data_IF_571404960158
#
_entry.id   IF_571404960158
#
_cell.length_a   1.000
_cell.length_b   1.000
_cell.length_c   1.000
_cell.angle_alpha   90.00
_cell.angle_beta   90.00
_cell.angle_gamma   90.00
#
_symmetry.space_group_name_H-M   'P 1'
#
loop_
_entity.id
_entity.type
_entity.pdbx_description
1 polymer ?
#
# COMPACT_ATOMS: atom_id res chain seq x y z
N UNK A 1 3.72 -12.83 -23.34
CA UNK A 1 2.09 -13.24 -23.42
C UNK A 1 0.97 -12.72 -22.85
N UNK A 2 -0.08 -11.89 -23.51
CA UNK A 2 -1.19 -11.06 -22.84
C UNK A 2 -2.06 -12.04 -21.99
N UNK A 3 -2.40 -13.18 -22.46
CA UNK A 3 -3.46 -13.68 -21.15
C UNK A 3 -2.50 -15.27 -20.70
N UNK A 4 -3.21 -14.85 -19.48
CA UNK A 4 -2.10 -16.32 -18.59
C UNK A 4 -2.95 -17.77 -19.71
N UNK A 5 -1.98 -18.96 -19.91
CA UNK A 5 -2.22 -19.89 -20.53
C UNK A 5 -2.96 -21.04 -19.81
N UNK A 6 -3.20 -22.34 -19.85
CA UNK A 6 -3.51 -23.17 -19.50
C UNK A 6 -2.18 -24.58 -19.18
N UNK A 7 -0.93 -24.06 -19.50
CA UNK A 7 -0.11 -24.19 -18.80
C UNK A 7 0.26 -24.04 -17.54
N UNK A 8 -0.21 -22.70 -17.09
CA UNK A 8 0.02 -22.12 -16.19
C UNK A 8 -0.54 -22.96 -14.83
N UNK A 9 0.40 -23.50 -14.19
CA UNK A 9 -0.43 -23.97 -12.93
C UNK A 9 -1.70 -23.39 -12.33
N UNK A 10 -2.70 -23.71 -11.73
CA UNK A 10 -3.64 -23.43 -11.23
C UNK A 10 -4.86 -22.43 -12.11
N UNK A 11 -4.22 -22.37 -13.04
CA UNK A 11 -5.04 -21.98 -14.38
C UNK A 11 -6.34 -23.20 -14.87
N UNK A 12 -7.18 -23.37 -14.85
CA UNK A 12 -8.68 -23.86 -15.46
C UNK A 12 -9.10 -23.87 -16.55
N UNK A 13 -9.21 -22.18 -16.78
CA UNK A 13 -10.05 -21.67 -17.75
C UNK A 13 -9.50 -20.19 -17.87
N UNK A 14 -8.83 -19.74 -19.17
CA UNK A 14 -8.88 -18.50 -19.82
C UNK A 14 -9.18 -18.40 -21.08
N UNK A 15 -10.02 -16.91 -21.54
CA UNK A 15 -10.46 -16.67 -22.48
C UNK A 15 -10.08 -15.43 -22.80
N UNK A 16 -9.94 -14.93 -24.16
CA UNK A 16 -10.27 -13.61 -24.60
C UNK A 16 -11.11 -12.67 -25.09
N UNK A 17 -12.14 -13.24 -24.92
CA UNK A 17 -13.86 -13.04 -25.02
C UNK A 17 -13.93 -12.69 -23.65
N UNK A 18 -14.30 -11.40 -23.40
CA UNK A 18 -14.59 -10.60 -22.02
C UNK A 18 -15.48 -11.02 -21.59
N UNK A 19 -15.97 -11.46 -19.91
CA UNK A 19 -16.88 -11.33 -19.41
C UNK A 19 -17.77 -12.89 -19.30
N UNK A 20 -16.98 -13.90 -20.26
CA UNK A 20 -17.44 -15.29 -20.45
C UNK A 20 -16.65 -15.93 -19.05
N UNK A 21 -15.83 -15.83 -18.73
CA UNK A 21 -14.83 -16.05 -17.38
C UNK A 21 -15.64 -16.06 -16.00
N UNK A 22 -16.45 -15.63 -15.69
CA UNK A 22 -17.58 -15.75 -14.69
C UNK A 22 -18.79 -16.31 -14.65
N UNK A 23 -18.96 -16.32 -15.61
CA UNK A 23 -19.94 -17.87 -16.75
C UNK A 23 -19.84 -18.78 -15.96
N UNK A 24 -18.40 -19.39 -17.18
CA UNK A 24 -17.48 -20.50 -16.90
C UNK A 24 -17.69 -20.64 -15.25
N UNK A 25 -17.21 -19.83 -14.35
CA UNK A 25 -16.76 -20.23 -13.25
C UNK A 25 -17.84 -20.67 -12.65
N UNK A 26 -18.83 -20.04 -12.81
CA UNK A 26 -20.53 -20.27 -11.80
C UNK A 26 -20.39 -21.89 -12.27
N UNK A 27 -20.62 -22.49 -13.43
CA UNK A 27 -20.81 -23.17 -13.70
C UNK A 27 -19.85 -24.65 -12.90
N UNK A 28 -18.51 -24.22 -13.13
CA UNK A 28 -17.85 -25.24 -12.20
C UNK A 28 -17.99 -24.97 -10.80
N UNK A 29 -18.45 -24.01 -10.14
CA UNK A 29 -18.65 -23.86 -8.73
C UNK A 29 -20.15 -24.56 -8.48
N UNK A 30 -21.21 -24.41 -9.64
CA UNK A 30 -22.09 -25.41 -9.19
C UNK A 30 -22.33 -27.05 -9.74
N UNK A 31 -21.11 -27.52 -10.53
CA UNK A 31 -20.66 -28.26 -10.84
C UNK A 31 -20.20 -29.43 -9.63
N UNK A 32 -19.04 -28.71 -8.61
CA UNK A 32 -18.50 -28.76 -7.57
C UNK A 32 -19.74 -29.17 -6.50
N UNK A 33 -20.84 -28.44 -6.44
CA UNK A 33 -21.85 -29.18 -5.20
C UNK A 33 -22.82 -29.69 -5.70
N UNK A 34 -22.99 -30.02 -6.93
CA UNK A 34 -24.01 -31.28 -7.56
C UNK A 34 -22.96 -32.44 -7.03
N UNK A 35 -21.55 -32.73 -7.51
CA UNK A 35 -20.85 -34.11 -6.93
C UNK A 35 -19.90 -33.46 -5.51
N UNK A 36 -20.70 -33.05 -5.03
CA UNK A 36 -20.63 -32.84 -3.64
C UNK A 36 -19.07 -33.05 -2.75
N UNK A 37 -18.24 -32.44 -3.94
CA UNK A 37 -17.17 -31.78 -3.59
C UNK A 37 -16.98 -30.07 -3.23
N UNK A 38 -15.83 -30.55 -2.01
CA UNK A 38 -15.65 -28.71 -1.53
C UNK A 38 -14.75 -27.86 -1.92
N UNK A 39 -14.14 -28.01 -2.90
CA UNK A 39 -13.09 -27.40 -3.72
C UNK A 39 -13.68 -25.42 -4.14
N UNK A 40 -13.08 -24.89 -4.14
CA UNK A 40 -13.49 -23.75 -4.42
C UNK A 40 -13.04 -22.83 -5.78
N UNK A 41 -13.75 -22.41 -6.28
CA UNK A 41 -13.49 -21.51 -7.55
C UNK A 41 -12.97 -19.99 -7.50
N UNK A 42 -12.09 -19.58 -7.58
CA UNK A 42 -11.39 -18.45 -8.00
C UNK A 42 -11.53 -17.76 -9.32
N UNK A 43 -12.16 -16.66 -9.17
CA UNK A 43 -12.15 -15.98 -10.69
C UNK A 43 -11.36 -14.20 -10.89
N UNK A 44 -10.72 -14.12 -11.78
CA UNK A 44 -10.17 -12.89 -11.95
C UNK A 44 -11.07 -12.01 -12.81
N UNK A 45 -11.72 -10.77 -12.76
CA UNK A 45 -12.04 -10.08 -14.03
C UNK A 45 -11.50 -8.56 -13.76
N UNK A 46 -11.51 -7.72 -14.97
CA UNK A 46 -10.96 -6.44 -15.53
C UNK A 46 -11.91 -5.87 -15.09
N UNK A 47 -11.76 -4.43 -14.49
CA UNK A 47 -12.80 -3.96 -14.59
C UNK A 47 -13.62 -3.36 -15.97
N UNK A 48 -12.89 -3.20 -17.09
CA UNK A 48 -13.27 -2.57 -18.49
C UNK A 48 -13.95 -4.53 -18.61
N UNK A 49 -13.25 -5.56 -18.54
CA UNK A 49 -14.60 -6.41 -18.28
C UNK A 49 -16.00 -6.52 -17.91
N UNK A 50 -16.04 -5.62 -17.01
CA UNK A 50 -17.04 -5.72 -16.04
C UNK A 50 -18.27 -4.57 -16.71
N UNK A 51 -18.11 -3.91 -17.99
CA UNK A 51 -19.01 -3.31 -18.81
C UNK A 51 -19.45 -4.60 -20.10
N UNK A 52 -19.11 -5.23 -20.10
CA UNK A 52 -19.71 -6.66 -20.45
C UNK A 52 -21.24 -7.06 -19.81
N UNK A 53 -22.15 -6.64 -20.67
CA UNK A 53 -23.71 -7.06 -20.17
C UNK A 53 -23.61 -8.70 -19.32
N UNK A 54 -23.22 -9.69 -20.47
CA UNK A 54 -23.01 -10.93 -19.32
C UNK A 54 -22.22 -11.04 -17.99
N UNK A 55 -21.38 -10.59 -17.71
CA UNK A 55 -20.84 -10.17 -16.28
C UNK A 55 -22.46 -10.36 -15.24
N UNK A 56 -22.82 -9.13 -15.33
CA UNK A 56 -24.32 -8.95 -14.70
C UNK A 56 -24.92 -9.47 -14.49
N UNK A 57 -25.11 -10.98 -15.89
CA UNK A 57 -26.14 -11.91 -16.01
C UNK A 57 -25.69 -12.79 -15.07
N UNK A 58 -24.69 -12.87 -15.20
CA UNK A 58 -23.82 -14.27 -14.49
C UNK A 58 -23.76 -13.67 -12.94
N UNK A 59 -23.88 -12.43 -12.34
CA UNK A 59 -23.71 -11.97 -10.72
C UNK A 59 -25.34 -12.37 -10.53
N UNK A 60 -26.47 -11.56 -11.30
CA UNK A 60 -28.03 -12.35 -10.80
C UNK A 60 -27.91 -13.76 -10.45
N UNK A 61 -27.44 -14.72 -11.52
CA UNK A 61 -27.28 -16.14 -11.66
C UNK A 61 -26.83 -16.28 -10.34
N UNK A 62 -25.60 -16.08 -10.33
CA UNK A 62 -24.52 -16.58 -8.64
C UNK A 62 -25.32 -16.40 -7.42
N UNK A 63 -25.80 -15.37 -7.76
CA UNK A 63 -26.72 -14.42 -6.04
C UNK A 63 -28.04 -15.44 -6.73
N UNK A 64 -28.79 -16.06 -7.21
CA UNK A 64 -30.13 -16.66 -7.10
C UNK A 64 -29.56 -17.98 -6.52
N UNK A 65 -28.48 -18.74 -6.96
CA UNK A 65 -28.27 -19.86 -6.84
C UNK A 65 -26.93 -19.92 -5.23
N UNK A 66 -27.11 -18.60 -4.68
CA UNK A 66 -26.28 -18.25 -3.41
C UNK A 66 -24.94 -19.25 -3.62
N UNK A 67 -24.27 -18.83 -4.54
CA UNK A 67 -22.97 -19.62 -4.95
C UNK A 67 -21.98 -19.40 -3.84
N UNK A 68 -21.78 -19.66 -2.98
CA UNK A 68 -20.90 -19.37 -1.59
C UNK A 68 -19.35 -19.68 -1.70
N UNK A 69 -19.00 -21.01 -2.84
CA UNK A 69 -18.31 -21.51 -3.25
C UNK A 69 -17.21 -21.05 -4.22
N UNK A 70 -17.27 -20.05 -4.54
CA UNK A 70 -16.87 -19.05 -5.85
C UNK A 70 -16.02 -17.49 -5.15
N UNK A 71 -15.48 -16.87 -5.04
CA UNK A 71 -14.66 -15.77 -4.72
C UNK A 71 -14.44 -15.22 -6.34
N UNK A 72 -14.01 -13.79 -6.59
CA UNK A 72 -14.50 -12.95 -7.91
C UNK A 72 -13.39 -12.15 -7.02
N UNK A 73 -11.87 -11.29 -7.90
CA UNK A 73 -11.57 -10.73 -7.84
C UNK A 73 -11.76 -9.49 -8.85
N UNK A 74 -11.88 -8.40 -8.46
CA UNK A 74 -12.43 -7.64 -9.84
C UNK A 74 -11.15 -6.80 -9.80
N UNK A 75 -10.33 -6.22 -10.67
CA UNK A 75 -8.74 -5.99 -10.38
C UNK A 75 -9.81 -4.21 -10.94
N UNK A 76 -9.63 -3.53 -10.13
CA UNK A 76 -10.23 -1.93 -10.23
C UNK A 76 -8.82 -1.08 -10.52
N UNK A 77 -8.37 -0.82 -11.44
CA UNK A 77 -7.21 -0.37 -11.79
C UNK A 77 -7.87 0.98 -12.96
N UNK A 78 -9.19 1.33 -13.12
CA UNK A 78 -9.69 2.31 -13.71
C UNK A 78 -9.34 2.48 -15.17
N UNK A 79 -8.30 1.70 -16.00
CA UNK A 79 -7.89 1.02 -17.24
C UNK A 79 -8.22 0.20 -18.03
N UNK A 80 -9.25 0.30 -19.21
CA UNK A 80 -9.42 -0.67 -20.27
C UNK A 80 -8.48 -0.38 -21.32
N UNK A 81 -8.64 -0.88 -22.96
CA UNK A 81 -8.17 -1.62 -24.08
C UNK A 81 -8.44 0.43 -24.72
N UNK A 82 -9.26 1.06 -24.36
CA UNK A 82 -9.01 2.23 -25.29
C UNK A 82 -8.84 3.59 -24.33
N UNK A 83 -9.22 3.57 -23.19
CA UNK A 83 -8.77 4.86 -22.13
C UNK A 83 -9.21 4.05 -20.94
N UNK A 84 -9.22 5.18 -19.84
CA UNK A 84 -10.19 5.22 -18.56
C UNK A 84 -11.32 4.59 -18.53
N UNK A 85 -11.30 3.40 -17.64
CA UNK A 85 -13.13 2.76 -17.47
C UNK A 85 -14.01 3.92 -17.44
N UNK A 86 -13.81 4.82 -16.13
CA UNK A 86 -14.70 5.88 -16.39
C UNK A 86 -14.97 6.41 -17.01
N UNK A 87 -14.27 7.15 -18.05
CA UNK A 87 -14.12 8.00 -19.26
C UNK A 87 -15.10 7.33 -20.61
N UNK A 88 -15.38 5.77 -20.53
CA UNK A 88 -15.34 4.47 -21.79
C UNK A 88 -17.16 4.23 -21.11
N UNK A 89 -16.98 3.35 -19.40
CA UNK A 89 -18.97 2.88 -19.62
C UNK A 89 -18.09 3.01 -18.00
N UNK A 90 -18.46 4.46 -17.01
CA UNK A 90 -17.88 4.17 -15.20
C UNK A 90 -18.54 3.08 -14.51
N UNK A 91 -17.96 2.66 -14.16
CA UNK A 91 -18.56 1.97 -13.17
C UNK A 91 -18.50 2.67 -11.93
N UNK A 92 -17.77 3.54 -11.23
CA UNK A 92 -17.93 4.67 -10.71
C UNK A 92 -18.94 5.96 -10.58
N UNK A 93 -18.13 6.87 -11.46
CA UNK A 93 -18.64 8.18 -11.91
C UNK A 93 -18.27 8.75 -13.42
N UNK A 94 -18.27 9.27 -13.68
CA UNK A 94 -18.02 9.76 -14.92
C UNK A 94 -16.56 10.56 -15.50
N UNK A 95 -15.70 10.44 -15.91
CA UNK A 95 -14.51 11.08 -15.45
C UNK A 95 -14.46 12.15 -16.35
N UNK A 96 -14.73 13.23 -15.80
CA UNK A 96 -14.29 14.54 -16.99
C UNK A 96 -12.79 14.85 -17.31
N UNK A 97 -12.46 14.48 -18.68
CA UNK A 97 -10.79 14.40 -18.65
C UNK A 97 -10.66 12.98 -18.96
N UNK A 98 -9.06 13.36 -18.79
CA UNK A 98 -8.23 12.54 -18.54
C UNK A 98 -7.39 12.21 -17.21
N UNK A 99 -7.84 12.89 -16.56
CA UNK A 99 -6.76 12.83 -14.95
C UNK A 99 -7.96 12.30 -13.73
N UNK A 100 -7.42 10.83 -14.00
CA UNK A 100 -7.53 10.21 -12.55
C UNK A 100 -7.95 10.29 -11.14
N UNK A 101 -7.39 12.02 -11.01
CA UNK A 101 -6.99 12.52 -9.84
C UNK A 101 -8.22 12.64 -9.11
N UNK A 102 -9.36 12.97 -9.97
CA UNK A 102 -10.77 13.18 -9.10
C UNK A 102 -11.22 12.09 -8.57
N UNK A 103 -11.29 10.67 -9.09
CA UNK A 103 -11.77 9.36 -8.57
C UNK A 103 -10.84 9.08 -7.17
N UNK A 104 -9.78 9.45 -7.31
CA UNK A 104 -9.00 9.49 -5.83
C UNK A 104 -9.13 10.43 -4.88
N UNK A 105 -9.79 11.81 -4.95
CA UNK A 105 -10.05 12.63 -4.39
C UNK A 105 -11.35 12.33 -3.41
N UNK A 106 -11.53 11.80 -3.59
CA UNK A 106 -12.97 11.30 -3.11
C UNK A 106 -13.75 10.16 -3.30
N UNK A 107 -13.24 9.11 -2.02
CA UNK A 107 -13.77 7.54 -1.79
C UNK A 107 -15.76 7.34 -2.10
N UNK A 108 -16.08 8.63 -2.00
CA UNK A 108 -17.86 8.38 -1.50
C UNK A 108 -18.43 8.49 -3.20
N UNK A 109 -17.18 8.56 -4.08
CA UNK A 109 -17.59 8.46 -5.70
C UNK A 109 -17.45 7.22 -5.90
N UNK A 110 -16.71 6.34 -5.35
CA UNK A 110 -16.66 5.07 -5.68
C UNK A 110 -17.91 4.73 -5.24
N UNK A 111 -18.92 3.57 -6.38
CA UNK A 111 -19.79 3.17 -6.40
C UNK A 111 -19.76 1.33 -6.88
N UNK A 112 -18.88 1.35 -7.59
CA UNK A 112 -18.85 -0.37 -8.52
C UNK A 112 -19.20 -1.38 -7.02
N UNK A 113 -18.67 -1.09 -5.42
CA UNK A 113 -18.79 -2.14 -4.56
C UNK A 113 -20.58 -2.11 -4.38
N UNK A 114 -21.35 -0.62 -4.45
CA UNK A 114 -22.64 -0.50 -4.25
C UNK A 114 -23.56 -1.03 -5.25
N UNK A 115 -23.38 -1.17 -6.45
CA UNK A 115 -23.63 -2.15 -7.81
C UNK A 115 -23.57 -3.42 -7.32
N UNK A 116 -22.73 -4.24 -7.12
CA UNK A 116 -22.32 -5.67 -7.14
C UNK A 116 -22.98 -5.94 -5.47
N UNK A 117 -23.55 -4.65 -4.33
CA UNK A 117 -23.85 -5.71 -3.03
C UNK A 117 -25.61 -4.86 -4.01
N UNK A 118 -26.03 -4.80 -4.61
CA UNK A 118 -27.57 -4.35 -5.33
C UNK A 118 -27.87 -5.70 -6.18
N UNK A 119 -26.80 -6.12 -6.05
CA UNK A 119 -26.96 -7.71 -7.38
C UNK A 119 -26.60 -8.79 -6.22
N UNK A 120 -26.89 -8.70 -4.56
CA UNK A 120 -27.10 -9.65 -3.94
C UNK A 120 -25.20 -10.36 -3.76
N UNK A 121 -24.25 -9.79 -3.70
CA UNK A 121 -23.00 -10.00 -3.41
C UNK A 121 -21.97 -9.70 -1.88
N UNK A 122 -21.97 -10.19 -1.42
CA UNK A 122 -20.72 -10.04 -0.37
C UNK A 122 -19.93 -9.41 -1.22
N UNK A 123 -19.40 -7.95 -0.44
CA UNK A 123 -18.13 -7.18 -0.93
C UNK A 123 -17.26 -6.42 -0.20
N UNK A 124 -15.93 -7.20 -0.61
CA UNK A 124 -14.81 -6.85 0.27
C UNK A 124 -13.98 -5.79 -0.54
N UNK A 125 -13.47 -4.94 0.18
CA UNK A 125 -12.60 -3.86 -0.67
C UNK A 125 -11.42 -4.01 -0.26
N UNK A 126 -10.37 -3.68 -1.05
CA UNK A 126 -8.90 -3.61 -0.72
C UNK A 126 -7.83 -2.64 -1.57
N UNK A 127 -6.98 -2.63 -0.93
CA UNK A 127 -5.42 -2.19 -2.09
C UNK A 127 -5.26 -3.57 -2.27
N UNK A 128 -5.18 -3.64 -3.77
CA UNK A 128 -4.93 -4.63 -4.83
C UNK A 128 -3.05 -4.64 -4.45
N UNK A 129 -2.57 -3.87 -3.91
CA UNK A 129 -0.78 -4.44 -4.08
C UNK A 129 -0.55 -5.04 -2.81
N UNK A 130 -1.52 -4.84 -1.32
CA UNK A 130 -1.58 -5.51 -0.42
C UNK A 130 -1.24 -6.65 -0.23
N UNK A 131 -0.69 -7.59 -0.03
CA UNK A 131 -0.80 -9.03 -0.06
C UNK A 131 -1.43 -9.42 1.50
N UNK A 132 -1.43 -9.39 2.55
CA UNK A 132 -1.59 -9.31 3.98
C UNK A 132 -3.34 -8.86 3.86
N UNK A 133 -3.81 -7.97 3.18
CA UNK A 133 -4.97 -7.14 2.67
C UNK A 133 -5.36 -8.54 1.42
N UNK A 134 -4.91 -8.71 0.51
CA UNK A 134 -5.17 -10.28 0.09
C UNK A 134 -5.90 -11.32 0.61
N UNK A 135 -4.77 -11.82 1.61
CA UNK A 135 -4.70 -13.04 2.43
C UNK A 135 -6.45 -12.57 3.15
N UNK A 136 -6.13 -12.00 3.68
CA UNK A 136 -7.41 -11.42 4.84
C UNK A 136 -8.70 -11.62 3.84
N UNK A 137 -8.62 -10.91 2.70
CA UNK A 137 -10.10 -10.87 2.31
C UNK A 137 -10.60 -12.13 1.99
N UNK A 138 -9.97 -13.09 1.10
CA UNK A 138 -9.82 -14.19 0.42
C UNK A 138 -10.55 -15.34 1.82
N UNK A 139 -9.53 -14.64 3.05
CA UNK A 139 -10.09 -15.84 4.25
C UNK A 139 -11.33 -15.26 4.42
N UNK A 140 -12.32 -14.08 4.28
CA UNK A 140 -13.30 -13.11 4.91
C UNK A 140 -14.41 -13.93 3.63
N UNK A 141 -13.93 -14.05 2.52
CA UNK A 141 -14.91 -14.53 1.01
C UNK A 141 -15.03 -15.96 1.71
N UNK A 142 -13.89 -17.37 2.09
CA UNK A 142 -14.57 -17.75 2.37
C UNK A 142 -15.28 -18.30 3.52
N UNK A 143 -15.44 -17.84 4.55
CA UNK A 143 -16.21 -17.58 5.45
C UNK A 143 -17.70 -17.77 5.52
N UNK A 144 -18.03 -16.78 4.89
CA UNK A 144 -19.25 -15.94 3.69
C UNK A 144 -20.08 -17.18 3.50
N UNK A 145 -21.11 -17.46 3.70
CA UNK A 145 -22.36 -18.30 3.34
C UNK A 145 -23.23 -18.50 2.79
N UNK A 146 -24.11 -18.44 2.18
CA UNK A 146 -25.09 -18.46 1.40
C UNK A 146 -25.09 -16.98 0.23
N UNK A 147 -23.95 -16.35 -0.11
CA UNK A 147 -23.64 -15.22 -0.84
C UNK A 147 -22.44 -15.43 -1.58
N UNK A 148 -22.56 -15.35 -3.01
CA UNK A 148 -21.31 -14.96 -3.48
C UNK A 148 -20.24 -13.96 -3.47
N UNK A 149 -19.19 -14.19 -2.89
CA UNK A 149 -18.08 -12.94 -2.91
C UNK A 149 -17.33 -12.49 -3.89
N UNK A 150 -17.16 -10.88 -4.00
CA UNK A 150 -16.42 -10.33 -4.66
C UNK A 150 -15.83 -9.41 -3.87
N UNK A 151 -13.96 -9.23 -4.12
CA UNK A 151 -13.22 -8.97 -3.65
C UNK A 151 -12.71 -7.65 -4.81
N UNK A 152 -13.27 -6.55 -4.68
CA UNK A 152 -12.41 -5.26 -5.17
C UNK A 152 -11.41 -4.84 -4.91
N UNK A 153 -10.44 -5.42 -5.63
CA UNK A 153 -8.82 -4.98 -5.62
C UNK A 153 -8.33 -3.93 -6.39
N UNK A 154 -8.41 -2.60 -5.72
CA UNK A 154 -8.25 -1.26 -6.16
C UNK A 154 -6.68 -1.33 -5.99
N UNK A 155 -6.34 -1.51 -7.71
CA UNK A 155 -4.60 -1.32 -8.11
C UNK A 155 -4.18 0.02 -8.75
N UNK A 156 -3.12 -0.14 -9.45
CA UNK A 156 -2.79 1.26 -10.38
C UNK A 156 -1.87 -0.12 -11.19
N UNK A 157 -2.28 0.18 -12.83
CA UNK A 157 -1.80 -0.38 -13.35
C UNK A 157 -0.36 -0.30 -14.11
N UNK A 158 0.53 -0.72 -13.93
CA UNK A 158 1.98 -0.66 -14.28
C UNK A 158 2.59 -0.24 -13.32
N UNK A 159 1.85 -0.55 -12.10
CA UNK A 159 2.89 0.05 -10.49
C UNK A 159 4.03 -0.64 -10.06
N UNK A 160 5.34 0.44 -9.84
CA UNK A 160 6.59 0.60 -9.71
C UNK A 160 7.11 0.64 -11.21
N UNK A 161 6.56 1.22 -11.89
CA UNK A 161 6.94 1.93 -13.58
C UNK A 161 6.74 3.08 -13.77
N UNK A 162 7.67 4.17 -13.51
CA UNK A 162 7.12 5.50 -13.81
C UNK A 162 6.14 5.93 -14.87
N UNK A 163 6.69 5.18 -16.20
CA UNK A 163 5.65 5.83 -17.48
C UNK A 163 4.75 4.87 -17.93
N UNK A 164 4.84 3.93 -16.95
CA UNK A 164 3.36 2.73 -17.12
C UNK A 164 2.49 2.59 -16.21
N UNK A 165 2.96 3.78 -15.32
CA UNK A 165 1.48 3.91 -14.39
C UNK A 165 0.09 4.89 -14.43
N UNK A 166 -0.72 4.47 -14.26
CA UNK A 166 -1.76 4.85 -15.03
C UNK A 166 -2.24 5.39 -16.47
N UNK A 167 -1.66 4.18 -17.26
CA UNK A 167 -1.53 5.23 -18.33
C UNK A 167 -1.78 4.45 -19.49
N UNK A 168 -3.06 4.17 -20.07
CA UNK A 168 -3.69 3.62 -21.02
C UNK A 168 -2.81 3.03 -22.22
N UNK A 169 -1.88 3.71 -22.57
CA UNK A 169 -1.13 3.53 -23.31
C UNK A 169 -0.29 2.28 -23.65
N UNK A 170 -0.01 1.88 -22.62
CA UNK A 170 0.63 0.98 -22.07
C UNK A 170 -0.49 -0.41 -21.94
N UNK A 171 -1.92 -0.58 -22.20
CA UNK A 171 -2.57 -1.88 -22.15
C UNK A 171 -2.35 -2.39 -23.29
N UNK A 172 -1.73 -3.62 -22.93
CA UNK A 172 -1.60 -4.97 -24.23
C UNK A 172 -0.26 -4.39 -24.79
N UNK A 173 0.80 -3.88 -24.56
CA UNK A 173 2.23 -3.45 -25.11
C UNK A 173 3.07 -3.77 -24.02
N UNK A 174 4.15 -4.80 -24.38
CA UNK A 174 5.08 -5.11 -24.60
C UNK A 174 6.03 -3.83 -23.89
N UNK A 175 7.22 -3.46 -23.32
CA UNK A 175 8.37 -2.91 -23.01
C UNK A 175 9.08 -2.89 -24.35
N UNK A 176 9.59 -2.00 -25.22
CA UNK A 176 11.50 -2.11 -26.12
C UNK A 176 12.19 -2.77 -25.07
N UNK A 177 13.08 -3.23 -25.63
CA UNK A 177 14.27 -4.36 -25.18
C UNK A 177 15.50 -2.99 -24.47
N UNK A 178 15.12 -1.72 -25.41
CA UNK A 178 16.28 -0.72 -24.94
C UNK A 178 15.98 -0.03 -23.54
N UNK A 179 14.62 0.24 -23.06
CA UNK A 179 13.82 0.39 -21.77
C UNK A 179 13.78 -0.86 -20.55
N UNK A 180 14.27 -1.59 -20.72
CA UNK A 180 14.00 -2.94 -19.68
C UNK A 180 15.04 -3.04 -18.64
N UNK A 181 16.42 -2.56 -19.22
CA UNK A 181 16.70 -2.35 -17.93
C UNK A 181 16.58 -0.89 -16.95
N UNK A 182 16.29 -0.16 -17.66
CA UNK A 182 15.25 0.92 -17.30
C UNK A 182 14.64 0.78 -15.83
N UNK A 183 13.46 -0.03 -16.38
CA UNK A 183 12.37 -0.70 -15.62
C UNK A 183 12.79 -1.84 -14.71
N UNK A 184 13.88 -2.52 -14.93
CA UNK A 184 14.40 -3.16 -13.81
C UNK A 184 14.92 -2.56 -12.66
N UNK A 185 15.63 -1.92 -12.91
CA UNK A 185 16.31 -0.83 -11.81
C UNK A 185 14.97 0.08 -11.07
N UNK A 186 13.99 0.68 -12.11
CA UNK A 186 12.88 1.02 -11.48
C UNK A 186 12.08 0.49 -10.26
N UNK A 187 11.90 -1.17 -10.49
CA UNK A 187 11.39 -2.29 -9.95
C UNK A 187 12.46 -2.47 -8.32
N UNK A 188 13.37 -2.53 -9.10
CA UNK A 188 14.51 -2.63 -7.70
C UNK A 188 14.58 -1.56 -7.19
N UNK A 189 14.76 -0.51 -7.23
CA UNK A 189 14.76 0.69 -6.76
C UNK A 189 13.54 1.65 -5.91
N UNK A 190 12.22 0.85 -5.35
CA UNK A 190 11.59 1.09 -5.34
C UNK A 190 11.71 2.01 -4.44
N UNK A 191 10.44 3.12 -4.33
CA UNK A 191 10.72 4.36 -2.65
C UNK A 191 9.16 4.49 -2.30
N UNK A 192 8.69 5.01 -1.04
CA UNK A 192 7.87 5.61 -0.81
C UNK A 192 7.66 6.38 -0.15
N UNK A 193 6.33 7.21 -0.21
CA UNK A 193 6.50 8.76 0.43
C UNK A 193 5.38 8.53 1.37
N UNK A 194 5.92 9.33 3.05
CA UNK A 194 4.65 8.84 3.35
C UNK A 194 4.59 10.20 4.44
N UNK A 195 3.60 11.00 4.37
CA UNK A 195 2.95 12.33 4.89
C UNK A 195 2.72 11.89 5.83
N UNK A 196 3.32 12.69 7.13
CA UNK A 196 3.42 12.66 8.13
C UNK A 196 1.79 13.87 8.67
N UNK A 197 0.54 13.55 9.00
CA UNK A 197 -0.37 14.16 9.32
C UNK A 197 -0.77 14.72 10.19
N UNK A 198 0.44 14.93 11.62
CA UNK A 198 0.68 15.75 12.56
C UNK A 198 0.53 16.91 12.06
N UNK A 199 1.75 17.36 10.81
CA UNK A 199 1.94 18.67 10.66
C UNK A 199 0.83 20.02 10.07
N UNK A 200 -0.65 18.75 9.97
CA UNK A 200 -1.55 19.42 9.48
C UNK A 200 -2.60 20.32 10.59
N UNK A 201 -3.76 20.33 10.27
CA UNK A 201 -4.43 20.79 11.35
C UNK A 201 -5.12 19.32 12.31
N UNK A 202 -4.61 19.22 13.04
CA UNK A 202 -5.36 18.59 14.26
C UNK A 202 -6.62 18.18 14.90
N UNK A 203 -7.01 19.39 15.05
CA UNK A 203 -8.72 19.33 14.73
C UNK A 203 -9.29 18.69 13.92
N UNK A 204 -8.66 18.56 12.69
CA UNK A 204 -9.40 17.90 11.12
C UNK A 204 -8.40 17.37 10.98
N UNK A 205 -7.91 15.65 11.27
CA UNK A 205 -6.77 14.83 11.25
C UNK A 205 -8.10 13.90 9.55
N UNK A 206 -8.95 13.36 9.28
CA UNK A 206 -9.70 13.42 8.39
C UNK A 206 -9.44 14.18 6.94
N UNK A 207 -9.43 15.11 6.92
CA UNK A 207 -9.06 16.13 6.06
C UNK A 207 -7.84 15.83 5.49
N UNK A 208 -6.36 16.01 6.38
CA UNK A 208 -5.57 15.45 6.33
C UNK A 208 -5.50 14.24 5.54
N UNK A 209 -6.13 12.88 6.09
CA UNK A 209 -5.96 11.36 5.45
C UNK A 209 -6.63 11.70 4.21
N UNK A 210 -7.48 12.05 3.41
CA UNK A 210 -8.36 12.89 2.19
C UNK A 210 -7.36 13.18 1.49
N UNK A 211 -6.28 13.95 2.17
CA UNK A 211 -5.69 15.30 1.26
C UNK A 211 -3.96 13.64 0.75
N UNK A 212 -4.12 12.86 1.87
CA UNK A 212 -2.44 11.94 1.22
C UNK A 212 -3.35 10.67 0.67
N UNK A 213 -4.60 11.06 0.62
CA UNK A 213 -5.25 9.82 -0.66
C UNK A 213 -5.59 10.20 -1.80
N UNK A 214 -5.68 11.60 -1.89
CA UNK A 214 -5.97 12.37 -3.23
C UNK A 214 -4.24 12.55 -3.80
N UNK A 215 -3.39 12.75 -3.36
CA UNK A 215 -1.66 12.70 -3.32
C UNK A 215 -1.06 11.32 -3.55
N UNK A 216 -1.95 10.30 -3.99
CA UNK A 216 -1.53 9.11 -3.84
C UNK A 216 -0.12 8.73 -3.15
N UNK A 217 -0.45 9.36 -1.28
CA UNK A 217 0.80 8.45 -0.26
C UNK A 217 0.88 7.01 -0.82
N UNK A 218 2.43 6.70 -0.51
CA UNK A 218 2.14 5.31 -0.32
C UNK A 218 1.88 4.68 1.32
N UNK A 219 2.16 5.20 1.94
CA UNK A 219 1.54 5.23 3.43
C UNK A 219 1.21 6.93 4.15
N UNK A 220 0.32 6.78 4.87
CA UNK A 220 0.28 7.44 5.93
C UNK A 220 0.83 7.47 7.49
N UNK A 221 1.56 8.38 7.62
CA UNK A 221 2.94 8.36 8.56
C UNK A 221 1.87 8.73 10.48
N UNK A 222 2.07 7.96 11.09
CA UNK A 222 1.14 8.46 12.24
C UNK A 222 1.86 8.45 13.29
N UNK A 223 2.45 9.77 13.66
CA UNK A 223 3.64 10.73 15.31
C UNK A 223 2.54 10.11 16.07
N UNK A 224 2.67 9.04 17.11
CA UNK A 224 1.79 8.70 18.26
C UNK A 224 2.81 9.27 19.44
N UNK A 225 2.39 10.35 20.14
CA UNK A 225 3.59 10.46 21.06
C UNK A 225 2.98 10.87 22.19
N UNK A 226 3.13 10.33 23.56
CA UNK A 226 2.81 10.01 25.12
C UNK A 226 2.82 11.00 25.69
N UNK A 227 3.37 11.73 25.63
CA UNK A 227 4.27 12.98 26.65
C UNK A 227 5.21 12.37 27.63
N UNK A 228 5.58 11.04 27.27
CA UNK A 228 7.15 10.63 28.26
C UNK A 228 7.94 10.62 27.69
N UNK A 229 7.88 9.13 26.70
CA UNK A 229 9.36 9.47 25.89
C UNK A 229 9.51 10.48 25.02
N UNK A 230 8.52 11.43 24.80
CA UNK A 230 8.81 12.85 24.37
C UNK A 230 7.88 13.87 25.13
N UNK A 231 8.30 15.60 25.03
CA UNK A 231 7.87 16.12 25.54
C UNK A 231 6.23 16.43 25.18
N UNK A 232 6.01 16.19 23.64
CA UNK A 232 4.95 16.54 23.04
C UNK A 232 3.78 15.38 23.35
N UNK A 233 2.75 15.24 23.15
CA UNK A 233 1.13 14.23 23.75
C UNK A 233 0.18 15.01 21.72
N UNK A 234 0.12 13.81 20.94
CA UNK A 234 0.12 13.81 19.62
C UNK A 234 -1.91 13.03 19.98
N UNK A 235 -2.15 12.50 19.03
CA UNK A 235 -3.29 11.21 19.41
C UNK A 235 -3.09 10.08 19.90
N UNK A 236 -3.73 8.92 20.00
CA UNK A 236 -3.54 7.60 20.55
C UNK A 236 -4.71 6.77 19.78
N UNK A 237 -4.24 5.52 19.80
CA UNK A 237 -4.69 4.58 19.10
C UNK A 237 -6.34 4.64 19.17
N UNK A 238 -6.73 5.65 19.82
CA UNK A 238 -8.26 5.70 19.33
C UNK A 238 -8.94 6.77 18.10
N UNK A 239 -7.88 7.46 17.80
CA UNK A 239 -7.70 8.12 16.84
C UNK A 239 -7.47 7.59 15.34
N UNK A 240 -6.52 6.77 15.71
CA UNK A 240 -6.09 5.82 14.55
C UNK A 240 -7.39 4.67 13.74
N UNK A 241 -8.19 4.48 14.60
CA UNK A 241 -9.41 3.50 14.43
C UNK A 241 -10.24 4.53 14.29
N UNK A 242 -10.72 5.28 14.16
CA UNK A 242 -11.52 6.67 13.81
C UNK A 242 -11.15 7.25 12.36
N UNK A 243 -9.70 7.06 12.40
CA UNK A 243 -9.53 7.49 10.50
C UNK A 243 -9.54 5.99 9.66
N UNK A 244 -9.34 5.15 10.27
CA UNK A 244 -8.59 3.53 9.60
C UNK A 244 -9.96 3.69 8.12
N UNK A 245 -11.24 3.47 8.81
CA UNK A 245 -12.41 3.97 7.60
C UNK A 245 -12.02 4.38 6.77
N UNK A 246 -11.54 5.80 6.56
CA UNK A 246 -11.28 6.90 5.60
C UNK A 246 -10.82 6.35 4.46
N UNK A 247 -9.70 5.19 4.42
CA UNK A 247 -8.73 4.94 3.29
C UNK A 247 -8.38 3.82 3.36
N UNK A 248 -7.76 3.31 2.76
CA UNK A 248 -7.50 1.64 2.17
C UNK A 248 -5.45 2.12 2.15
N UNK A 249 -4.97 3.13 2.12
CA UNK A 249 -3.83 3.72 2.20
C UNK A 249 -3.04 3.20 3.26
N UNK A 250 -1.90 2.55 3.71
CA UNK A 250 -1.86 1.94 5.08
C UNK A 250 -1.10 3.07 6.48
N UNK A 251 -1.30 2.42 7.19
CA UNK A 251 -0.79 3.41 8.36
C UNK A 251 0.06 3.23 8.93
N UNK A 252 1.21 3.35 8.86
CA UNK A 252 2.35 3.25 9.54
C UNK A 252 2.58 4.67 10.86
N UNK A 253 2.06 3.58 11.89
CA UNK A 253 2.05 3.68 13.04
C UNK A 253 3.44 3.95 14.15
N UNK A 254 4.25 5.15 13.90
CA UNK A 254 5.64 5.81 14.70
C UNK A 254 5.40 6.14 16.42
N UNK A 255 5.19 4.61 17.15
CA UNK A 255 4.69 4.63 18.81
C UNK A 255 6.08 5.66 18.92
N UNK A 256 6.25 7.26 19.27
CA UNK A 256 7.14 7.92 20.47
C UNK A 256 6.66 7.45 21.49
N UNK A 257 6.49 6.51 22.34
CA UNK A 257 5.85 6.48 23.73
C UNK A 257 6.78 5.41 24.61
N UNK A 258 6.89 5.57 26.14
CA UNK A 258 7.07 4.65 26.69
C UNK A 258 6.74 3.44 26.88
N UNK A 259 7.28 2.14 27.59
CA UNK A 259 6.65 0.71 27.58
C UNK A 259 5.86 0.48 26.10
N UNK A 260 6.42 0.59 25.00
CA UNK A 260 5.46 0.53 23.90
C UNK A 260 4.94 -0.92 24.60
N UNK A 261 5.53 -2.10 24.61
CA UNK A 261 5.27 -3.52 24.79
C UNK A 261 3.48 -3.21 25.48
N UNK A 262 3.28 -2.78 26.23
CA UNK A 262 1.85 -2.64 27.11
C UNK A 262 1.10 -2.20 25.88
N UNK A 263 1.16 -1.48 25.02
CA UNK A 263 0.78 -0.62 24.09
C UNK A 263 0.05 -1.16 22.85
N UNK A 264 1.05 -1.87 22.32
CA UNK A 264 1.23 -2.14 21.00
C UNK A 264 -0.28 -2.73 20.39
N UNK A 265 -0.88 -3.86 21.14
CA UNK A 265 -2.03 -4.35 20.87
C UNK A 265 -2.95 -3.59 20.64
N UNK A 266 -3.13 -1.91 21.21
CA UNK A 266 -4.04 -1.45 21.09
C UNK A 266 -4.34 -0.94 19.28
N UNK A 267 -2.85 -0.86 19.10
CA UNK A 267 -2.42 -0.05 17.86
C UNK A 267 -2.83 -0.74 16.63
N UNK A 268 -2.41 -2.43 17.05
CA UNK A 268 -3.13 -4.07 16.41
C UNK A 268 -4.52 -3.27 16.17
N UNK A 269 -5.36 -3.72 17.13
CA UNK A 269 -6.77 -3.29 17.25
C UNK A 269 -7.29 -2.29 16.67
N UNK A 270 -6.51 -1.27 16.44
CA UNK A 270 -6.74 -0.09 15.90
C UNK A 270 -6.62 0.02 14.22
N UNK A 271 -6.25 -0.86 13.89
CA UNK A 271 -5.98 -0.83 12.64
C UNK A 271 -4.47 0.01 11.54
N UNK A 272 -3.64 -0.16 12.81
CA UNK A 272 -2.26 -0.12 11.92
C UNK A 272 -1.66 -0.78 11.38
N UNK A 273 -1.27 -0.68 10.19
CA UNK A 273 -0.32 -2.33 8.96
C UNK A 273 0.85 -1.92 9.28
N UNK A 274 1.88 -1.26 10.19
CA UNK A 274 2.77 -1.31 10.65
C UNK A 274 3.28 -0.14 11.88
N UNK A 275 4.18 -1.27 12.69
CA UNK A 275 4.14 -0.59 14.24
C UNK A 275 5.73 -0.58 14.38
N UNK A 276 6.43 1.32 14.78
CA UNK A 276 7.38 1.28 15.11
C UNK A 276 7.45 1.40 16.15
N UNK A 277 8.57 1.29 16.78
CA UNK A 277 9.07 1.42 18.17
C UNK A 277 10.31 1.76 18.53
N UNK A 278 10.81 2.98 19.23
CA UNK A 278 11.90 2.82 19.50
C UNK A 278 12.72 1.96 20.27
N UNK A 279 14.12 1.85 19.69
CA UNK A 279 15.23 0.80 20.53
C UNK A 279 15.54 1.21 21.80
N UNK A 280 15.46 3.20 21.95
CA UNK A 280 15.59 3.58 23.28
C UNK A 280 14.61 2.99 24.52
N UNK A 281 13.87 2.34 24.34
CA UNK A 281 12.80 2.25 25.06
C UNK A 281 12.45 0.55 24.84
N UNK A 282 13.33 -0.13 24.28
CA UNK A 282 13.63 -1.61 23.98
C UNK A 282 14.86 -2.54 24.95
N UNK A 283 14.89 -3.49 24.95
CA UNK A 283 15.85 -4.35 24.97
C UNK A 283 15.66 -5.56 24.47
N UNK A 284 16.06 -6.35 24.04
CA UNK A 284 16.05 -7.62 23.40
C UNK A 284 15.08 -8.59 23.59
N UNK A 285 14.21 -8.74 24.98
CA UNK A 285 13.63 -9.39 25.70
C UNK A 285 12.52 -8.69 24.91
N UNK A 286 11.97 -7.14 25.22
CA UNK A 286 10.92 -6.37 24.73
C UNK A 286 10.57 -6.06 23.38
N UNK A 287 11.25 -6.43 22.90
CA UNK A 287 11.58 -6.11 21.18
C UNK A 287 10.55 -7.26 20.96
N UNK A 288 11.55 -8.61 21.37
CA UNK A 288 11.26 -10.11 21.15
C UNK A 288 9.67 -10.07 20.45
N UNK A 289 8.93 -9.79 22.02
CA UNK A 289 7.83 -10.24 23.00
C UNK A 289 6.90 -9.04 21.70
N UNK A 290 7.32 -8.14 21.04
CA UNK A 290 6.42 -6.93 20.06
C UNK A 290 6.34 -7.32 18.92
N UNK A 291 7.92 -8.38 18.61
CA UNK A 291 7.66 -9.10 17.01
C UNK A 291 6.65 -9.99 16.75
N UNK A 292 7.09 -10.50 18.42
CA UNK A 292 5.78 -12.05 18.29
C UNK A 292 4.26 -11.35 18.27
N UNK A 293 4.29 -10.22 18.68
CA UNK A 293 2.55 -9.82 18.73
C UNK A 293 2.22 -9.57 17.43
N UNK A 294 3.11 -8.39 16.32
CA UNK A 294 2.88 -7.79 15.50
C UNK A 294 2.66 -9.08 14.19
N UNK A 295 3.80 -10.09 14.57
CA UNK A 295 3.96 -10.63 13.36
C UNK A 295 2.51 -11.91 13.48
N UNK A 296 2.24 -12.50 14.72
CA UNK A 296 1.01 -13.09 14.87
C UNK A 296 -0.41 -12.69 14.55
N UNK A 297 -0.38 -10.99 14.41
CA UNK A 297 -1.30 -10.41 14.15
C UNK A 297 -1.29 -9.98 12.29
N UNK A 298 0.00 -10.23 11.50
CA UNK A 298 0.10 -9.69 10.37
C UNK A 298 0.21 -8.89 9.92
N UNK A 299 0.64 -7.84 11.10
CA UNK A 299 1.37 -6.13 11.30
C UNK A 299 2.61 -5.99 11.25
N UNK A 300 3.03 -5.51 9.69
CA UNK A 300 4.56 -5.04 9.63
C UNK A 300 5.44 -4.18 11.08
N UNK A 301 6.88 -4.84 11.08
CA UNK A 301 7.44 -4.43 12.03
C UNK A 301 8.16 -3.13 12.14
N UNK A 302 8.60 -1.84 12.76
CA UNK A 302 9.33 -1.58 12.63
C UNK A 302 10.46 -1.08 13.70
N UNK A 303 11.23 -0.55 13.68
CA UNK A 303 12.26 -0.14 14.49
C UNK A 303 12.91 1.06 13.82
N UNK A 304 12.50 2.31 15.14
CA UNK A 304 13.32 3.37 14.84
C UNK A 304 14.47 3.88 15.98
N UNK A 305 15.78 4.76 15.11
CA UNK A 305 16.48 5.18 16.34
C UNK A 305 16.87 6.41 16.27
N UNK A 306 17.11 6.78 17.67
CA UNK A 306 16.98 9.02 17.12
C UNK A 306 18.87 9.06 16.44
N UNK A 307 18.69 10.77 16.46
CA UNK A 307 20.00 10.87 15.73
C UNK A 307 21.26 10.53 15.85
N UNK A 308 21.37 10.34 17.49
CA UNK A 308 22.31 10.35 18.37
C UNK A 308 22.39 8.68 18.76
N UNK A 309 21.65 7.97 18.72
CA UNK A 309 21.66 6.64 18.99
C UNK A 309 22.08 5.73 18.01
N UNK A 310 22.67 4.28 18.41
CA UNK A 310 23.26 3.22 17.45
C UNK A 310 22.52 2.24 17.39
N UNK A 311 22.34 1.52 16.01
CA UNK A 311 21.70 0.42 15.67
C UNK A 311 21.60 -0.50 16.69
N UNK A 312 21.10 -0.89 17.43
CA UNK A 312 21.82 -1.98 18.58
C UNK A 312 21.97 -3.64 17.61
N UNK A 313 23.05 -4.18 18.50
CA UNK A 313 23.40 -5.42 18.17
C UNK A 313 22.25 -6.43 18.23
N UNK A 314 21.37 -6.53 18.86
CA UNK A 314 20.24 -7.51 19.37
C UNK A 314 19.46 -7.53 17.75
N UNK A 315 19.45 -6.21 17.47
CA UNK A 315 18.53 -6.14 16.45
C UNK A 315 18.82 -6.88 15.33
N UNK A 316 19.86 -6.95 14.58
CA UNK A 316 20.48 -8.15 13.67
C UNK A 316 20.07 -9.43 14.37
N UNK A 317 19.33 -9.88 15.19
CA UNK A 317 18.49 -11.29 15.36
C UNK A 317 17.43 -10.95 15.21
N UNK A 318 16.52 -9.96 14.83
CA UNK A 318 15.55 -9.70 14.37
C UNK A 318 14.86 -9.41 12.63
N UNK A 319 16.29 -9.09 12.59
CA UNK A 319 16.80 -8.98 10.60
C UNK A 319 15.46 -9.20 9.88
N UNK A 320 15.36 -10.52 9.59
CA UNK A 320 14.50 -11.30 9.12
C UNK A 320 12.97 -10.98 9.30
N UNK A 321 12.34 -10.40 10.35
CA UNK A 321 11.18 -9.77 10.98
C UNK A 321 11.15 -8.42 10.35
N UNK A 322 11.96 -7.66 10.74
CA UNK A 322 11.53 -6.54 10.41
C UNK A 322 11.71 -5.96 8.52
N UNK A 323 10.65 -5.34 8.83
CA UNK A 323 9.76 -4.54 7.40
C UNK A 323 10.44 -3.71 7.38
N UNK A 324 10.36 -2.56 8.42
CA UNK A 324 11.17 -0.73 8.40
C UNK A 324 12.42 -1.00 9.65
N UNK A 325 12.93 -0.04 9.21
CA UNK A 325 13.99 0.85 10.00
C UNK A 325 14.18 2.14 9.74
N UNK A 326 13.18 2.85 10.65
CA UNK A 326 13.52 4.18 10.56
C UNK A 326 14.68 4.75 11.22
N UNK A 327 15.52 5.87 10.63
CA UNK A 327 16.54 6.65 10.99
C UNK A 327 16.33 8.05 10.82
N UNK A 328 15.55 8.63 12.15
CA UNK A 328 15.26 9.81 12.68
C UNK A 328 16.25 10.97 12.47
N UNK A 329 15.96 11.89 11.84
CA UNK A 329 16.58 12.77 11.31
C UNK A 329 16.47 14.21 12.19
N UNK A 330 15.62 14.31 12.92
CA UNK A 330 15.68 15.55 14.19
C UNK A 330 15.72 14.51 15.09
N UNK A 331 15.64 15.45 16.06
CA UNK A 331 15.58 15.29 17.96
C UNK A 331 13.63 14.94 17.96
N UNK A 332 13.24 13.37 18.28
CA UNK A 332 11.82 13.25 17.89
C UNK A 332 10.84 14.53 19.12
N UNK A 333 9.55 14.30 18.64
CA UNK A 333 8.64 15.15 19.65
C UNK A 333 7.58 16.37 19.06
N UNK A 334 8.44 16.60 17.80
CA UNK A 334 7.75 17.76 17.00
C UNK A 334 8.06 18.07 15.51
N UNK A 335 7.02 18.39 14.81
CA UNK A 335 7.11 18.59 13.66
C UNK A 335 7.38 19.84 12.87
N UNK A 336 8.61 20.26 11.78
CA UNK A 336 8.85 21.50 11.14
C UNK A 336 10.76 21.72 11.58
N UNK A 337 11.24 20.89 12.20
CA UNK A 337 12.33 20.73 12.52
C UNK A 337 13.47 20.72 11.31
N UNK A 338 14.16 21.27 11.66
CA UNK A 338 15.68 21.52 10.54
C UNK A 338 15.97 19.71 10.65
N UNK A 339 16.06 19.24 9.28
CA UNK A 339 17.04 18.28 8.79
C UNK A 339 18.38 18.18 9.56
N UNK A 340 19.09 17.05 10.21
CA UNK A 340 20.25 16.99 10.78
C UNK A 340 21.11 16.17 10.16
N UNK A 341 22.17 17.20 9.35
CA UNK A 341 22.96 16.69 8.26
C UNK A 341 24.02 15.31 8.42
N UNK A 342 24.40 15.10 9.83
CA UNK A 342 25.16 14.11 10.60
C UNK A 342 24.47 12.86 9.76
N UNK A 343 23.17 12.74 10.05
CA UNK A 343 22.51 11.79 9.73
C UNK A 343 22.64 10.72 8.23
N UNK A 344 22.87 11.78 7.36
CA UNK A 344 23.30 11.24 6.03
C UNK A 344 24.63 9.64 6.14
N UNK A 345 25.34 10.27 6.92
CA UNK A 345 26.63 9.21 6.89
C UNK A 345 26.05 7.88 7.82
N UNK A 346 25.41 8.09 8.94
CA UNK A 346 24.61 7.18 9.51
C UNK A 346 24.04 6.63 8.91
N UNK A 347 23.04 6.68 7.94
CA UNK A 347 22.36 6.42 7.05
C UNK A 347 22.93 5.16 5.90
N UNK A 348 23.50 5.74 5.59
CA UNK A 348 25.09 4.89 4.82
C UNK A 348 24.99 3.86 5.18
N UNK A 349 26.02 4.00 6.36
CA UNK A 349 26.54 3.00 7.21
C UNK A 349 25.62 2.48 8.04
N UNK A 350 24.43 2.82 8.16
CA UNK A 350 23.19 1.36 8.58
C UNK A 350 22.60 0.50 7.43
N UNK A 351 22.64 1.29 6.76
CA UNK A 351 22.80 0.82 4.88
C UNK A 351 23.03 -0.35 4.14
N UNK A 352 24.44 -0.12 4.63
CA UNK A 352 25.78 -1.14 4.31
C UNK A 352 25.41 -2.56 5.41
N UNK A 353 25.47 -2.31 7.03
CA UNK A 353 25.44 -3.00 7.94
C UNK A 353 24.18 -4.30 7.57
N UNK A 354 22.69 -3.09 7.28
CA UNK A 354 21.74 -3.98 7.13
C UNK A 354 21.75 -4.94 6.20
N UNK A 355 22.22 -4.63 4.28
CA UNK A 355 22.67 -5.38 3.57
C UNK A 355 23.28 -6.29 3.41
N UNK A 356 24.67 -6.41 4.54
CA UNK A 356 25.70 -7.37 5.32
C UNK A 356 24.66 -8.30 6.08
N UNK A 357 23.76 -7.84 6.60
CA UNK A 357 22.67 -8.69 7.78
C UNK A 357 21.69 -9.24 6.81
N UNK A 358 21.54 -9.34 5.41
CA UNK A 358 20.14 -9.93 4.36
C UNK A 358 18.94 -9.42 4.90
N UNK A 359 18.99 -7.94 5.09
CA UNK A 359 17.38 -7.19 5.45
C UNK A 359 16.96 -6.92 4.48
N UNK A 360 15.71 -7.69 4.34
CA UNK A 360 14.75 -7.56 2.72
C UNK A 360 13.57 -6.36 3.08
N UNK A 361 13.43 -6.05 4.34
CA UNK A 361 12.96 -4.26 4.61
C UNK A 361 13.32 -3.45 3.92
N UNK A 362 13.39 -2.14 4.31
CA UNK A 362 13.54 -0.82 3.82
C UNK A 362 13.94 -0.01 5.28
N UNK A 363 15.14 1.24 4.88
CA UNK A 363 15.00 2.62 5.80
C UNK A 363 13.97 3.36 5.35
N UNK A 364 13.76 3.95 6.78
CA UNK A 364 12.95 5.16 6.27
C UNK A 364 13.78 6.30 6.99
N UNK A 365 13.78 7.32 6.34
CA UNK A 365 14.18 8.63 6.73
C UNK A 365 12.88 9.43 7.59
N UNK A 366 13.07 9.85 8.21
CA UNK A 366 11.90 10.85 9.21
C UNK A 366 12.94 11.67 9.67
N UNK A 367 11.85 12.91 9.34
CA UNK A 367 12.52 14.19 10.26
C UNK A 367 12.77 15.19 9.47
N UNK A 368 12.46 16.54 8.67
CA UNK A 368 12.77 17.35 8.14
C UNK A 368 13.18 17.16 6.71
N UNK A 369 12.64 16.17 6.24
CA UNK A 369 12.46 15.59 4.61
C UNK A 369 12.03 16.13 3.64
N UNK A 370 12.37 17.05 2.33
CA UNK A 370 11.61 18.35 2.27
C UNK A 370 12.58 17.92 0.44
N UNK A 371 12.16 18.39 -0.41
CA UNK A 371 12.46 19.13 -1.76
C UNK A 371 13.89 18.91 -2.29
N UNK A 372 14.97 19.67 -1.22
CA UNK A 372 16.10 20.00 -1.38
C UNK A 372 16.54 18.90 -0.54
N UNK A 373 16.29 17.95 0.21
CA UNK A 373 17.50 16.98 0.46
C UNK A 373 16.79 15.52 0.39
N UNK A 374 15.48 15.21 -0.11
CA UNK A 374 15.03 13.81 -0.32
C UNK A 374 16.04 12.97 -0.95
N UNK A 375 16.23 13.79 -2.27
CA UNK A 375 17.32 12.77 -3.25
C UNK A 375 18.68 12.70 -2.61
N UNK A 376 19.35 13.22 -1.82
CA UNK A 376 20.61 13.30 -0.85
C UNK A 376 20.26 11.59 -0.03
N UNK A 377 19.13 11.70 0.65
CA UNK A 377 18.25 10.61 2.00
C UNK A 377 18.32 8.99 0.78
N UNK A 378 17.86 9.34 -0.67
CA UNK A 378 17.33 8.59 -1.20
C UNK A 378 19.24 7.72 -1.94
N UNK A 379 19.73 8.45 -1.92
CA UNK A 379 21.70 8.26 -2.53
C UNK A 379 22.13 7.24 -1.15
N UNK A 380 21.86 7.95 0.05
CA UNK A 380 21.87 7.10 1.31
C UNK A 380 21.74 5.89 1.50
N UNK A 381 20.70 5.19 1.12
CA UNK A 381 19.79 3.70 1.15
C UNK A 381 18.56 3.87 1.45
N UNK A 382 18.33 5.16 2.19
CA UNK A 382 16.55 5.28 2.36
C UNK A 382 15.40 4.91 1.65
N UNK A 383 14.43 4.38 1.18
CA UNK A 383 13.66 3.91 0.56
C UNK A 383 12.13 4.22 0.55
N UNK A 384 11.96 4.95 2.15
CA UNK A 384 10.82 5.39 2.74
C UNK A 384 11.28 6.92 3.31
N UNK A 385 10.07 7.88 3.34
CA UNK A 385 10.49 9.02 2.69
C UNK A 385 9.50 10.16 3.45
N UNK A 386 9.11 10.43 5.09
CA UNK A 386 8.60 10.90 5.87
C UNK A 386 8.27 12.42 5.77
N UNK A 387 7.16 12.87 4.58
CA UNK A 387 6.77 14.27 4.70
C UNK A 387 5.94 14.95 5.64
N UNK A 388 6.53 15.61 6.63
CA UNK A 388 5.53 16.48 7.66
C UNK A 388 5.15 17.89 6.93
N UNK A 389 5.81 19.15 7.64
CA UNK A 389 5.07 20.28 6.93
C UNK A 389 6.21 20.89 5.48
N UNK A 390 6.55 19.92 4.78
CA UNK A 390 6.91 19.79 3.83
C UNK A 390 5.86 19.41 2.77
N UNK A 391 5.22 18.44 3.13
CA UNK A 391 3.83 18.14 2.35
C UNK A 391 2.48 18.05 2.79
N UNK A 392 2.44 17.95 4.36
CA UNK A 392 1.23 18.32 4.73
C UNK A 392 1.18 19.63 5.51
N UNK A 393 -0.01 20.59 5.24
CA UNK A 393 -0.39 21.87 5.09
C UNK A 393 0.25 23.28 4.18
N UNK A 394 0.91 22.44 2.90
CA UNK A 394 0.90 23.48 1.60
C UNK A 394 -0.54 23.15 0.88
N UNK A 395 -0.44 24.21 -0.01
CA UNK A 395 -1.65 24.21 -0.98
C UNK A 395 -2.38 23.28 -1.75
N UNK A 396 -1.46 22.61 -1.98
CA UNK A 396 -1.60 20.98 -2.91
C UNK A 396 -0.81 20.13 -2.96
N UNK A 397 -1.20 19.15 -1.90
CA UNK A 397 -0.40 18.44 -0.97
C UNK A 397 -0.62 17.29 -1.99
N UNK A 398 -1.24 16.64 -3.45
CA UNK A 398 -1.07 16.22 -4.21
C UNK A 398 0.19 16.45 -4.84
N UNK A 399 -0.04 17.78 -5.94
CA UNK A 399 1.39 18.29 -6.00
C UNK A 399 2.51 18.08 -5.86
N UNK A 400 2.81 18.59 -4.54
CA UNK A 400 4.38 18.13 -3.42
C UNK A 400 4.35 16.67 -3.51
N UNK A 401 3.30 15.84 -3.22
CA UNK A 401 3.86 14.70 -3.39
C UNK A 401 4.60 14.29 -4.72
N UNK A 402 4.06 14.31 -5.59
CA UNK A 402 4.82 14.44 -7.22
C UNK A 402 5.83 14.74 -7.24
N UNK A 403 5.94 15.97 -6.50
CA UNK A 403 7.71 17.10 -6.37
C UNK A 403 8.18 15.74 -5.81
N UNK A 404 8.00 15.16 -4.61
CA UNK A 404 8.88 14.25 -3.70
C UNK A 404 9.30 13.39 -4.41
N UNK A 405 8.30 12.90 -5.57
CA UNK A 405 8.87 11.07 -6.03
C UNK A 405 9.62 11.96 -7.13
N UNK A 406 9.36 13.27 -7.93
CA UNK A 406 10.30 13.46 -8.82
C UNK A 406 11.83 13.90 -8.66
N UNK A 407 11.79 13.81 -7.55
CA UNK A 407 13.44 14.43 -6.76
C UNK A 407 13.95 13.17 -6.69
N UNK A 408 13.43 12.21 -5.85
CA UNK A 408 14.02 10.53 -5.67
C UNK A 408 13.88 10.54 -7.26
N UNK A 409 13.43 10.60 -8.10
CA UNK A 409 13.61 9.65 -9.63
C UNK A 409 14.49 10.46 -10.31
N UNK A 410 15.03 11.67 -10.03
CA UNK A 410 16.24 12.80 -11.00
C UNK A 410 17.61 11.78 -9.80
N UNK A 411 17.36 11.72 -8.85
CA UNK A 411 18.73 11.14 -7.57
C UNK A 411 19.21 10.09 -8.48
N UNK A 412 18.08 9.15 -8.58
CA UNK A 412 17.98 7.67 -9.40
C UNK A 412 18.72 8.02 -10.34
N UNK A 413 17.93 8.44 -11.55
CA UNK A 413 18.50 8.35 -12.79
C UNK A 413 20.27 8.83 -12.70
N UNK A 414 20.52 10.23 -11.75
CA UNK A 414 22.00 10.19 -11.31
C UNK A 414 23.06 9.28 -11.09
N UNK A 415 22.46 8.45 -10.15
CA UNK A 415 23.00 7.31 -9.63
C UNK A 415 22.89 6.11 -10.81
N UNK A 416 22.42 5.90 -11.88
CA UNK A 416 22.54 4.97 -13.11
C UNK A 416 23.35 5.52 -13.77
N UNK A 417 23.65 7.26 -14.17
CA UNK A 417 24.57 7.80 -14.83
C UNK A 417 26.10 7.21 -14.65
N UNK A 418 26.11 7.67 -12.90
CA UNK A 418 27.54 7.24 -12.67
C UNK A 418 27.77 5.58 -12.76
N UNK A 419 26.93 4.80 -12.18
CA UNK A 419 27.26 3.51 -12.40
C UNK A 419 27.67 2.78 -13.59
N UNK A 420 26.98 3.74 -14.88
CA UNK A 420 27.26 3.18 -16.47
C UNK A 420 28.55 4.01 -16.72
N UNK A 421 29.68 4.98 -15.77
CA UNK A 421 30.68 5.10 -16.11
C UNK A 421 31.85 4.62 -15.48
N UNK A 422 31.94 3.83 -14.49
CA UNK A 422 32.67 3.20 -13.60
C UNK A 422 32.78 1.69 -14.07
#
# INVERSE_FOLDING_TARGET
>A
QGHPDLKCPGVEFCGGSLGIGLSYSIGNALAARIDGKDHRIYTIIGDGESDEGQVWEAAMTAAKYKIDNMTVFLDRNFIQQDSYTEKIMPLDEELLGDDLSEMWKDASRWKTGDKWRSFGWNVIEIDGHRIEQISDAIRRANQTKGLPSIIIARTIKGKGVEHMEDNPQWHGKAPKPEIVPIIEDELESQFMIAPSIIAGDMSNLEKEVKQCVAGRADYIHLDVMDGQFVPNKTFDHTKIKELRPLTLIPFDAHLMIDEPVKHVSNYIDAGSDIITVHAEVCDESTFGEICDMLHSNEVGIGLAINPDTELPQWCYKFVELLDQVIIMSVVPGKSGQKFIESTHEKTRRIAKDLKEHKFEGYIEADGGVNLENIGACFEDGARAFVGGSAIIGQSDVRMIIKEFRNQVLESRRRLLIKKAHD
#
